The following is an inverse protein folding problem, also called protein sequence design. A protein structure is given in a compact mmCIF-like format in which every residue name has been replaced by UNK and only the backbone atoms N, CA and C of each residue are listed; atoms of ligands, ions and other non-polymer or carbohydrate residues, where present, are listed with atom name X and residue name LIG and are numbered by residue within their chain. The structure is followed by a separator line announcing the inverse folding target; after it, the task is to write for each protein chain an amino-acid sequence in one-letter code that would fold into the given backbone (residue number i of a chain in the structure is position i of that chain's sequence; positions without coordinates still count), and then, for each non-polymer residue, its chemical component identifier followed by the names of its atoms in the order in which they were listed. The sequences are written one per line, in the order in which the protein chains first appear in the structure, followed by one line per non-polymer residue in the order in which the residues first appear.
data_IF_750025611215
#
_entry.id   IF_750025611215
#
_cell.length_a   1.000
_cell.length_b   1.000
_cell.length_c   1.000
_cell.angle_alpha   90.00
_cell.angle_beta   90.00
_cell.angle_gamma   90.00
#
_symmetry.space_group_name_H-M   'P 1'
#
loop_
_entity.id
_entity.type
_entity.pdbx_description
1 polymer ?
#
# COMPACT_ATOMS: atom_id res chain seq x y z
N UNK A 1 -5.27 13.36 3.64
CA UNK A 1 -4.62 14.29 2.01
C UNK A 1 -5.68 15.67 2.42
N UNK A 2 -6.69 15.65 2.64
CA UNK A 2 -7.26 17.13 2.60
C UNK A 2 -6.82 18.02 3.68
N UNK A 3 -6.33 17.36 4.62
CA UNK A 3 -5.95 17.80 5.86
C UNK A 3 -4.58 19.10 5.42
N UNK A 4 -3.75 18.02 4.49
CA UNK A 4 -2.38 18.73 3.91
C UNK A 4 -2.89 19.72 2.45
N UNK A 5 -4.02 19.81 2.28
CA UNK A 5 -4.25 20.95 1.14
C UNK A 5 -4.83 22.11 2.35
N UNK A 6 -5.46 22.19 3.77
CA UNK A 6 -6.05 23.01 4.32
C UNK A 6 -4.63 23.63 5.54
N UNK A 7 -4.11 22.96 5.71
CA UNK A 7 -3.40 23.19 7.25
C UNK A 7 -1.64 23.14 6.59
N UNK A 8 -1.65 22.76 5.18
CA UNK A 8 -0.05 22.55 4.40
C UNK A 8 0.40 21.37 4.56
N UNK A 9 1.07 20.65 3.85
CA UNK A 9 1.33 19.16 3.73
C UNK A 9 2.46 18.48 4.55
N UNK A 10 3.54 20.01 4.86
CA UNK A 10 4.32 20.01 5.74
C UNK A 10 4.53 19.62 7.44
N UNK A 11 3.00 20.43 7.59
CA UNK A 11 2.69 20.74 8.90
C UNK A 11 1.81 19.33 9.27
N UNK A 12 1.31 18.92 8.35
CA UNK A 12 0.59 17.16 8.57
C UNK A 12 1.09 15.84 8.50
N UNK A 13 2.70 16.44 7.61
CA UNK A 13 3.46 15.28 7.64
C UNK A 13 4.71 15.42 8.89
N UNK A 14 5.00 16.80 9.67
CA UNK A 14 6.19 16.53 10.77
C UNK A 14 4.30 16.18 12.02
N UNK A 15 3.25 16.69 12.20
CA UNK A 15 2.58 16.33 13.01
C UNK A 15 2.08 14.82 12.95
N UNK A 16 2.05 14.14 11.93
CA UNK A 16 1.97 12.86 11.94
C UNK A 16 3.23 12.02 12.27
N UNK A 17 4.22 12.28 11.92
CA UNK A 17 5.72 11.77 12.45
C UNK A 17 5.69 12.18 13.87
N UNK A 18 5.85 13.10 14.67
CA UNK A 18 5.83 13.13 15.73
C UNK A 18 4.53 12.32 16.78
N UNK A 19 3.17 12.38 16.18
CA UNK A 19 2.25 11.41 16.74
C UNK A 19 2.87 9.72 17.03
N UNK A 20 3.62 9.34 15.34
CA UNK A 20 4.22 8.22 15.25
C UNK A 20 4.99 7.49 16.30
N UNK A 21 5.99 8.48 16.68
CA UNK A 21 7.03 8.75 17.16
C UNK A 21 6.81 8.71 18.59
N UNK A 22 6.08 9.51 19.20
CA UNK A 22 5.27 9.43 20.56
C UNK A 22 4.74 8.23 20.81
N UNK A 23 4.21 7.81 19.91
CA UNK A 23 3.23 6.28 20.43
C UNK A 23 4.07 4.88 20.16
N UNK A 24 5.43 4.77 19.49
CA UNK A 24 5.80 4.01 19.08
C UNK A 24 6.46 3.62 20.64
N UNK A 25 6.98 5.19 21.30
CA UNK A 25 7.33 5.18 22.73
C UNK A 25 6.67 4.15 23.51
N UNK A 26 4.92 4.70 23.26
CA UNK A 26 4.28 4.38 24.11
C UNK A 26 3.58 2.68 24.05
N UNK A 27 4.15 2.39 22.91
CA UNK A 27 3.91 0.64 22.34
C UNK A 27 5.12 0.18 23.15
N UNK A 28 6.58 0.89 22.55
CA UNK A 28 7.91 -0.09 23.85
C UNK A 28 7.30 0.03 25.22
N UNK A 29 6.69 1.00 25.95
CA UNK A 29 6.87 0.73 27.12
C UNK A 29 5.12 0.77 27.67
N UNK A 30 4.55 -0.55 26.85
CA UNK A 30 3.31 -1.08 27.21
C UNK A 30 3.32 -2.48 28.21
N UNK A 31 2.66 -2.46 28.93
CA UNK A 31 2.66 -3.60 30.08
C UNK A 31 1.33 -4.45 29.42
N UNK A 32 0.66 -3.88 29.13
CA UNK A 32 -0.75 -4.50 28.81
C UNK A 32 -0.77 -4.80 27.30
N UNK A 33 -1.86 -5.68 26.93
CA UNK A 33 -2.75 -5.90 25.39
C UNK A 33 -3.52 -4.38 25.60
N UNK A 34 -4.24 -4.38 26.43
CA UNK A 34 -5.27 -3.27 26.19
C UNK A 34 -4.23 -1.44 26.33
N UNK A 35 -2.96 -1.67 26.58
CA UNK A 35 -2.52 -0.22 26.39
C UNK A 35 -1.54 -0.27 24.93
N UNK A 36 -1.03 -1.74 24.49
CA UNK A 36 -0.54 -1.75 23.27
C UNK A 36 -1.69 -1.94 22.65
N UNK A 37 -2.66 -1.89 22.07
CA UNK A 37 -4.27 -1.64 21.65
C UNK A 37 -4.65 0.12 21.23
N UNK A 38 -4.33 0.75 22.32
CA UNK A 38 -4.72 2.33 22.09
C UNK A 38 -3.47 2.86 21.59
N UNK A 39 -2.11 2.28 22.00
CA UNK A 39 -1.09 2.88 21.42
C UNK A 39 -0.83 3.09 20.01
N UNK A 40 -1.07 1.46 19.57
CA UNK A 40 -0.99 1.02 18.54
C UNK A 40 -2.22 1.82 17.21
N UNK A 41 -3.15 1.66 17.98
CA UNK A 41 -4.60 2.72 16.86
C UNK A 41 -3.73 3.98 16.97
N UNK A 42 -3.13 4.51 18.12
CA UNK A 42 -2.63 6.34 17.90
C UNK A 42 -1.54 6.23 17.01
N UNK A 43 -1.00 5.62 16.50
CA UNK A 43 0.43 5.21 15.91
C UNK A 43 -0.33 4.89 14.04
N UNK A 44 -1.25 4.26 13.78
CA UNK A 44 -2.11 4.05 13.10
C UNK A 44 -2.51 5.63 12.46
N UNK A 45 -2.75 6.13 13.61
CA UNK A 45 -3.35 8.19 12.50
C UNK A 45 -2.02 8.72 12.55
N UNK A 46 -0.99 8.27 13.37
CA UNK A 46 0.62 9.06 12.67
C UNK A 46 0.80 8.14 11.51
N UNK A 47 0.61 7.34 11.32
CA UNK A 47 1.11 6.45 10.05
C UNK A 47 0.19 6.91 8.93
N UNK A 48 -1.14 7.03 9.38
CA UNK A 48 -2.20 7.77 8.01
C UNK A 48 -1.92 9.01 7.39
N UNK A 49 -1.81 9.55 8.70
CA UNK A 49 -1.10 11.31 8.10
C UNK A 49 0.01 11.52 7.36
N UNK A 50 1.41 10.84 7.51
CA UNK A 50 2.51 10.63 6.49
C UNK A 50 2.22 10.10 5.52
N UNK A 51 1.45 8.91 5.32
CA UNK A 51 1.25 8.64 4.22
C UNK A 51 0.39 8.88 3.14
N UNK A 52 -0.69 9.96 3.68
CA UNK A 52 -1.37 10.41 2.83
C UNK A 52 -0.96 11.39 2.05
N UNK A 53 0.28 12.64 2.92
CA UNK A 53 0.86 13.67 2.20
C UNK A 53 1.72 13.17 1.50
N UNK A 54 2.92 12.27 1.80
CA UNK A 54 3.91 11.53 1.33
C UNK A 54 4.02 12.25 -0.42
N UNK A 55 3.21 11.67 -0.18
CA UNK A 55 2.88 11.04 -2.88
C UNK A 55 2.94 12.56 -2.89
N UNK A 56 1.94 13.42 -2.42
CA UNK A 56 1.78 14.89 -2.67
C UNK A 56 3.41 15.78 -2.28
N UNK A 57 3.94 15.83 -1.08
CA UNK A 57 4.86 16.12 -0.97
C UNK A 57 6.24 15.83 -2.18
N UNK A 58 6.48 14.56 -2.19
CA UNK A 58 6.92 14.33 -3.66
C UNK A 58 7.09 15.05 -5.03
N UNK A 59 5.39 15.17 -5.56
CA UNK A 59 4.97 16.21 -6.59
C UNK A 59 5.47 17.75 -6.38
N UNK A 60 5.88 18.43 -5.20
CA UNK A 60 6.10 19.29 -4.89
C UNK A 60 7.30 19.94 -4.31
N UNK A 61 7.92 18.60 -4.60
CA UNK A 61 9.67 18.70 -4.40
C UNK A 61 10.11 18.43 -6.23
N UNK A 62 9.68 17.65 -6.82
CA UNK A 62 10.11 17.33 -8.18
C UNK A 62 9.26 18.15 -8.95
N UNK A 63 9.94 18.09 -10.13
CA UNK A 63 9.69 19.02 -11.58
C UNK A 63 9.07 17.64 -12.01
N UNK A 64 7.64 17.91 -12.91
CA UNK A 64 7.18 16.81 -14.24
C UNK A 64 7.98 16.28 -14.51
N UNK A 65 8.86 16.64 -14.92
CA UNK A 65 10.06 16.12 -15.45
C UNK A 65 10.57 14.73 -14.68
N UNK A 66 10.76 15.09 -13.72
CA UNK A 66 11.58 14.13 -13.05
C UNK A 66 10.98 13.31 -12.04
N UNK A 67 9.35 13.56 -11.84
CA UNK A 67 8.37 12.70 -11.20
C UNK A 67 8.89 11.62 -11.08
N UNK A 68 9.00 10.53 -12.16
CA UNK A 68 9.43 9.19 -11.95
C UNK A 68 10.18 8.67 -10.98
N UNK A 69 11.70 9.48 -11.11
CA UNK A 69 12.84 9.10 -10.62
C UNK A 69 12.43 9.41 -8.96
N UNK A 70 11.47 10.78 -8.74
CA UNK A 70 10.85 11.03 -7.16
C UNK A 70 10.41 9.83 -6.37
N UNK A 71 9.21 9.29 -7.14
CA UNK A 71 8.64 7.87 -7.32
C UNK A 71 9.47 6.88 -7.31
N UNK A 72 10.52 6.50 -7.88
CA UNK A 72 11.32 5.34 -7.71
C UNK A 72 12.05 5.33 -6.54
N UNK A 73 12.52 6.74 -6.37
CA UNK A 73 13.29 6.72 -5.05
C UNK A 73 12.35 6.67 -3.64
N UNK A 74 11.23 7.05 -3.78
CA UNK A 74 10.33 6.51 -2.62
C UNK A 74 9.95 5.40 -3.04
N UNK A 75 9.55 4.55 -4.46
CA UNK A 75 9.57 2.87 -4.11
C UNK A 75 10.35 2.27 -3.22
N UNK A 76 12.09 2.90 -3.77
CA UNK A 76 13.16 2.12 -2.74
C UNK A 76 13.05 2.22 -1.31
N UNK A 77 12.83 3.19 -1.13
CA UNK A 77 12.59 3.78 0.59
C UNK A 77 11.35 2.37 1.08
N UNK A 78 9.99 2.54 0.57
CA UNK A 78 8.89 1.54 0.59
C UNK A 78 9.63 0.19 0.40
N UNK A 79 10.47 -0.69 -0.48
CA UNK A 79 10.86 -1.71 -0.52
C UNK A 79 11.95 -1.88 0.41
N UNK A 80 12.53 -0.99 1.03
CA UNK A 80 13.44 -1.30 2.43
C UNK A 80 12.65 -1.42 3.51
N UNK A 81 11.29 -0.78 3.33
CA UNK A 81 10.57 -1.10 4.91
C UNK A 81 9.82 -1.97 4.84
N UNK A 82 9.79 -2.71 3.38
CA UNK A 82 8.57 -4.02 3.02
C UNK A 82 9.98 -5.47 3.40
N UNK A 83 11.07 -5.42 3.89
CA UNK A 83 12.07 -6.33 4.73
C UNK A 83 12.19 -6.00 6.03
N UNK A 84 10.93 -5.61 6.57
CA UNK A 84 10.68 -5.63 8.32
C UNK A 84 10.50 -6.50 8.32
N UNK A 85 9.99 -8.31 8.08
CA UNK A 85 9.82 -9.21 8.86
C UNK A 85 11.41 -9.28 9.12
N UNK A 86 12.31 -9.44 8.30
CA UNK A 86 13.36 -10.04 8.19
C UNK A 86 14.22 -9.62 9.41
N UNK A 87 14.06 -7.68 9.22
CA UNK A 87 14.87 -6.88 10.58
C UNK A 87 14.13 -7.40 11.70
N UNK A 88 12.97 -7.69 12.25
CA UNK A 88 11.92 -8.02 13.00
C UNK A 88 12.91 -9.65 13.64
N UNK A 89 12.52 -10.23 12.71
CA UNK A 89 13.12 -12.03 12.91
C UNK A 89 14.41 -11.68 14.01
N UNK A 90 15.54 -10.57 13.07
CA UNK A 90 16.95 -10.36 13.56
C UNK A 90 16.78 -9.76 15.11
N UNK A 91 15.59 -8.81 15.06
CA UNK A 91 15.40 -7.96 16.37
C UNK A 91 15.05 -8.94 17.68
N UNK A 92 14.34 -10.43 17.27
CA UNK A 92 13.75 -10.96 17.99
C UNK A 92 14.91 -12.23 18.60
N UNK A 93 15.36 -12.55 17.84
CA UNK A 93 16.36 -13.10 17.87
C UNK A 93 17.60 -12.66 19.32
N UNK A 94 17.55 -11.46 19.61
CA UNK A 94 18.74 -10.67 20.31
C UNK A 94 18.22 -10.52 21.38
N UNK A 95 16.78 -9.55 20.95
CA UNK A 95 16.11 -9.49 21.78
C UNK A 95 14.72 -9.66 22.59
N UNK A 96 14.16 -8.65 22.86
CA UNK A 96 12.56 -8.75 23.20
C UNK A 96 11.75 -7.92 22.60
N UNK A 97 10.69 -8.03 22.00
CA UNK A 97 9.32 -7.85 21.79
C UNK A 97 9.06 -5.98 21.79
N UNK A 98 9.79 -5.24 22.46
CA UNK A 98 9.18 -3.91 22.54
C UNK A 98 10.65 -3.05 21.94
N UNK A 99 11.69 -3.84 21.41
CA UNK A 99 12.38 -3.54 20.41
C UNK A 99 11.96 -3.23 19.12
N UNK A 100 11.13 -4.13 18.80
CA UNK A 100 10.54 -3.80 17.46
C UNK A 100 9.55 -2.58 17.41
N UNK A 101 9.38 -1.39 18.32
CA UNK A 101 8.70 -0.13 18.48
C UNK A 101 9.98 0.71 18.79
N UNK A 102 11.02 0.60 19.60
CA UNK A 102 11.94 0.98 20.29
C UNK A 102 12.77 1.84 18.68
N UNK A 103 13.20 0.77 18.03
CA UNK A 103 13.91 1.33 16.68
C UNK A 103 13.17 2.37 16.06
N UNK A 104 11.69 2.75 15.68
CA UNK A 104 11.17 4.01 15.38
C UNK A 104 11.39 5.04 15.89
N UNK A 105 12.25 5.46 17.07
CA UNK A 105 12.07 6.04 17.94
C UNK A 105 13.65 7.41 17.66
N UNK A 106 14.59 6.25 17.31
CA UNK A 106 15.97 7.09 16.69
C UNK A 106 15.35 7.72 15.19
N UNK A 107 14.95 6.46 14.52
CA UNK A 107 14.77 7.44 13.16
C UNK A 107 13.39 8.28 13.09
N UNK A 108 12.47 8.03 13.84
CA UNK A 108 11.36 9.21 14.16
C UNK A 108 11.86 10.36 14.83
N UNK A 109 13.00 10.74 15.35
CA UNK A 109 13.60 11.76 15.91
C UNK A 109 14.52 12.42 14.75
N UNK A 110 15.29 11.54 13.89
CA UNK A 110 16.18 12.29 12.86
C UNK A 110 15.31 12.66 11.59
N UNK A 111 14.26 11.80 11.41
CA UNK A 111 13.18 12.52 10.10
C UNK A 111 12.73 13.56 10.20
N UNK A 112 11.57 14.02 12.06
CA UNK A 112 11.70 15.33 12.69
C UNK A 112 12.27 16.46 11.79
N UNK A 113 13.60 16.23 12.85
CA UNK A 113 14.61 17.51 12.27
C UNK A 113 14.99 17.09 11.11
N UNK A 114 14.87 16.41 10.53
CA UNK A 114 15.22 16.36 8.43
C UNK A 114 13.74 17.28 8.04
N UNK A 115 12.54 16.93 8.63
CA UNK A 115 10.93 16.93 7.79
C UNK A 115 11.28 19.14 8.75
N UNK A 116 11.84 19.61 9.77
CA UNK A 116 12.04 21.28 9.93
C UNK A 116 13.37 21.58 8.96
N UNK A 117 14.34 21.22 8.73
CA UNK A 117 14.97 21.74 7.88
C UNK A 117 15.02 21.84 6.67
N UNK A 118 13.90 20.77 6.02
CA UNK A 118 14.63 20.94 4.46
C UNK A 118 13.06 20.68 3.68
N UNK A 119 12.12 20.14 4.54
CA UNK A 119 10.26 20.44 3.55
C UNK A 119 10.03 21.58 3.21
N UNK A 120 9.57 21.94 1.99
CA UNK A 120 9.42 23.10 2.05
C UNK A 120 8.20 23.36 2.21
N UNK A 121 8.08 24.71 2.60
CA UNK A 121 6.80 25.58 2.60
C UNK A 121 5.75 24.99 1.97
N UNK A 122 3.94 25.10 2.05
CA UNK A 122 3.07 24.57 1.43
C UNK A 122 3.07 25.96 0.49
N UNK A 123 3.20 25.88 -0.76
CA UNK A 123 3.16 27.12 -2.51
C UNK A 123 2.06 27.80 -2.11
N UNK A 124 0.88 26.64 -1.99
CA UNK A 124 -0.50 26.97 -1.90
C UNK A 124 -1.60 25.99 -0.68
N UNK A 125 -1.94 27.18 -0.19
CA UNK A 125 -3.15 26.47 0.96
C UNK A 125 -4.58 27.04 0.50
N UNK A 126 -5.29 26.23 0.28
CA UNK A 126 -6.62 26.59 0.43
C UNK A 126 -6.89 27.36 1.23
N UNK A 127 -7.05 28.57 0.97
CA UNK A 127 -7.75 29.63 2.04
C UNK A 127 -9.16 29.60 1.69
N UNK A 128 -9.32 29.46 2.88
CA UNK A 128 -11.20 30.04 3.40
C UNK A 128 -11.79 28.65 3.35
N UNK A 129 -11.08 27.26 3.48
CA UNK A 129 -11.57 26.18 3.18
C UNK A 129 -11.25 25.15 4.71
N UNK A 130 -12.58 24.71 5.02
CA UNK A 130 -12.68 24.51 6.11
C UNK A 130 -12.74 22.26 6.29
N UNK A 131 -12.55 22.15 7.08
CA UNK A 131 -12.17 20.62 6.83
C UNK A 131 -13.86 20.17 7.06
N UNK A 132 -14.27 19.14 6.18
CA UNK A 132 -15.66 18.51 6.58
C UNK A 132 -15.24 17.26 7.41
N UNK A 133 -15.54 17.49 9.17
CA UNK A 133 -15.56 16.57 9.86
C UNK A 133 -16.75 15.12 9.71
N UNK A 134 -17.73 16.10 9.38
CA UNK A 134 -18.67 14.85 9.33
C UNK A 134 -18.37 13.64 7.82
N UNK A 135 -17.74 14.37 6.79
CA UNK A 135 -17.53 13.52 5.58
C UNK A 135 -16.35 12.70 5.81
N UNK A 136 -15.66 13.60 6.57
CA UNK A 136 -14.23 12.41 7.23
C UNK A 136 -14.59 11.34 7.97
N UNK A 137 -15.66 11.12 8.80
CA UNK A 137 -16.11 9.91 9.69
C UNK A 137 -17.16 9.20 9.09
N UNK A 138 -17.59 9.73 8.30
CA UNK A 138 -18.82 8.64 7.24
C UNK A 138 -17.60 7.83 6.18
N UNK A 139 -16.42 9.16 5.52
CA UNK A 139 -15.17 8.39 4.89
C UNK A 139 -15.05 6.91 5.57
N UNK A 140 -14.42 7.08 7.10
CA UNK A 140 -13.58 6.37 8.04
C UNK A 140 -14.38 5.18 8.83
N UNK A 141 -16.07 5.52 8.43
CA UNK A 141 -16.96 4.65 9.04
C UNK A 141 -16.87 3.60 7.45
N UNK A 142 -17.42 4.36 6.45
CA UNK A 142 -17.48 3.24 5.31
C UNK A 142 -16.45 2.43 4.84
N UNK A 143 -15.50 2.91 5.08
CA UNK A 143 -13.84 2.10 4.77
C UNK A 143 -13.66 1.07 5.83
N UNK A 144 -14.26 1.78 6.93
CA UNK A 144 -13.53 0.83 8.03
C UNK A 144 -14.59 -0.56 8.06
N UNK A 145 -15.91 -0.13 8.18
CA UNK A 145 -16.98 -1.50 8.04
C UNK A 145 -16.61 -2.23 6.72
N UNK A 146 -16.30 -1.90 5.58
CA UNK A 146 -15.86 -2.48 4.26
C UNK A 146 -14.83 -3.33 4.94
N UNK A 147 -13.71 -3.35 5.40
CA UNK A 147 -12.72 -3.96 6.26
C UNK A 147 -13.06 -4.93 7.17
N UNK A 148 -13.98 -4.55 7.68
CA UNK A 148 -14.57 -5.48 9.18
C UNK A 148 -15.53 -6.65 8.41
N UNK A 149 -16.10 -6.08 7.40
CA UNK A 149 -16.90 -7.27 6.52
C UNK A 149 -15.88 -7.98 5.57
N UNK A 150 -14.63 -7.68 4.63
CA UNK A 150 -14.02 -8.59 4.62
C UNK A 150 -13.41 -9.29 5.28
N UNK A 151 -13.04 -8.83 6.75
CA UNK A 151 -12.58 -10.25 7.94
C UNK A 151 -13.32 -10.61 8.31
N UNK A 152 -14.42 -10.24 8.66
CA UNK A 152 -15.73 -11.01 9.14
C UNK A 152 -16.12 -12.32 8.09
N UNK A 153 -15.80 -12.68 6.87
CA UNK A 153 -15.76 -13.82 6.20
C UNK A 153 -14.60 -14.70 6.20
N UNK A 154 -13.87 -14.08 6.82
CA UNK A 154 -12.62 -15.54 7.95
C UNK A 154 -12.73 -15.79 9.04
N UNK A 155 -13.75 -15.44 9.60
CA UNK A 155 -13.73 -15.72 10.89
C UNK A 155 -15.63 -16.22 10.65
N UNK A 156 -15.86 -17.00 12.06
CA UNK A 156 -17.44 -17.86 11.88
C UNK A 156 -18.28 -16.72 12.55
N UNK A 157 -18.65 -15.50 11.68
CA UNK A 157 -19.61 -14.48 12.03
C UNK A 157 -20.89 -15.13 12.18
N UNK A 158 -21.85 -14.59 12.43
CA UNK A 158 -23.28 -15.11 12.05
C UNK A 158 -22.96 -14.10 10.87
N UNK A 159 -24.47 -15.07 9.47
CA UNK A 159 -24.16 -14.59 8.49
C UNK A 159 -25.62 -13.06 8.29
N UNK A 160 -25.74 -12.98 9.42
CA UNK A 160 -26.92 -11.75 9.55
C UNK A 160 -26.51 -10.52 9.89
N UNK A 161 -25.36 -10.40 10.79
CA UNK A 161 -24.26 -9.18 11.14
C UNK A 161 -23.33 -8.94 9.78
N UNK A 162 -23.10 -9.92 9.47
CA UNK A 162 -22.56 -9.23 7.62
C UNK A 162 -23.49 -8.84 7.22
N UNK A 163 -24.80 -9.27 6.79
CA UNK A 163 -25.88 -8.69 5.81
C UNK A 163 -26.00 -7.23 6.55
N UNK A 164 -26.02 -7.18 7.65
CA UNK A 164 -26.50 -6.06 8.23
C UNK A 164 -25.75 -5.12 7.98
N UNK A 165 -23.84 -5.45 8.31
CA UNK A 165 -22.83 -4.60 8.09
C UNK A 165 -23.04 -4.01 6.63
N UNK A 166 -22.98 -5.20 5.83
CA UNK A 166 -23.61 -4.27 4.05
C UNK A 166 -24.74 -3.56 3.95
N UNK A 167 -25.66 -3.99 4.52
CA UNK A 167 -26.36 -2.00 4.22
C UNK A 167 -26.44 -1.39 4.59
N UNK A 168 -25.78 -1.42 6.05
CA UNK A 168 -24.88 -0.15 6.70
C UNK A 168 -24.24 0.72 5.61
N UNK A 169 -23.29 -0.14 5.25
CA UNK A 169 -21.73 0.29 4.05
C UNK A 169 -22.94 1.08 3.07
N UNK A 170 -24.09 0.38 2.63
CA UNK A 170 -24.61 0.21 0.99
C UNK A 170 -25.12 1.98 1.64
N UNK A 171 -25.98 2.06 2.84
CA UNK A 171 -26.89 3.14 3.07
C UNK A 171 -25.86 4.46 3.34
N UNK A 172 -24.39 4.04 3.79
CA UNK A 172 -23.69 5.15 4.48
C UNK A 172 -22.99 5.21 3.19
N UNK A 173 -22.47 4.78 2.47
CA UNK A 173 -22.00 5.24 0.87
C UNK A 173 -22.72 5.66 0.16
N UNK A 174 -23.83 5.40 0.27
CA UNK A 174 -24.71 6.56 -0.69
C UNK A 174 -25.01 7.68 -0.23
N UNK A 175 -25.14 8.06 0.98
CA UNK A 175 -25.34 9.57 1.68
C UNK A 175 -24.10 9.80 1.80
N UNK A 176 -23.12 9.51 1.72
CA UNK A 176 -21.16 9.91 1.71
C UNK A 176 -21.23 10.28 -0.04
N UNK A 177 -21.25 9.57 -1.03
CA UNK A 177 -21.42 9.98 -2.82
C UNK A 177 -22.59 11.17 -2.71
N UNK A 178 -23.69 11.18 -2.29
CA UNK A 178 -24.64 12.61 -2.56
C UNK A 178 -24.22 13.86 -1.95
N UNK A 179 -23.49 13.32 -0.58
CA UNK A 179 -22.77 14.43 -0.43
C UNK A 179 -21.60 15.19 -0.68
N UNK A 180 -20.82 13.99 -0.74
CA UNK A 180 -19.49 14.66 -1.82
C UNK A 180 -20.04 15.36 -3.13
N UNK A 181 -21.13 14.69 -3.91
CA UNK A 181 -21.22 15.40 -5.27
C UNK A 181 -21.85 16.73 -5.13
N UNK A 182 -21.95 17.36 -3.93
CA UNK A 182 -22.63 18.61 -3.53
C UNK A 182 -21.55 19.63 -3.07
N UNK A 183 -20.82 19.25 -3.09
CA UNK A 183 -19.24 20.04 -2.17
C UNK A 183 -18.04 20.31 -3.77
N UNK A 184 -17.76 21.54 -3.29
CA UNK A 184 -17.01 22.06 -4.70
C UNK A 184 -15.80 21.40 -4.13
N UNK A 185 -15.14 21.03 -3.27
CA UNK A 185 -13.59 20.17 -3.13
C UNK A 185 -14.17 18.48 -2.17
N UNK A 186 -14.93 17.96 -2.39
CA UNK A 186 -15.12 16.44 -2.01
C UNK A 186 -13.51 16.05 -1.12
N UNK A 187 -13.85 15.16 -0.30
CA UNK A 187 -12.74 13.94 0.86
C UNK A 187 -12.25 13.09 -0.20
N UNK A 188 -13.31 12.56 -0.90
CA UNK A 188 -13.14 11.12 -1.95
C UNK A 188 -13.12 11.96 -3.28
N UNK A 189 -12.27 12.03 -4.03
CA UNK A 189 -11.63 12.64 -5.14
C UNK A 189 -12.66 12.00 -6.17
N UNK A 190 -13.68 11.58 -5.91
CA UNK A 190 -14.50 11.26 -7.33
C UNK A 190 -14.35 11.89 -8.53
N UNK A 191 -14.29 13.39 -8.36
CA UNK A 191 -13.85 14.29 -9.74
C UNK A 191 -12.65 13.32 -10.28
N UNK A 192 -11.44 13.01 -9.24
CA UNK A 192 -10.48 12.59 -10.41
C UNK A 192 -11.02 11.05 -11.11
N UNK A 193 -12.01 11.00 -10.57
CA UNK A 193 -12.18 9.31 -11.39
C UNK A 193 -13.03 9.17 -12.55
N UNK A 194 -13.24 10.81 -12.87
CA UNK A 194 -13.81 11.00 -14.29
C UNK A 194 -12.94 10.96 -14.97
N UNK A 195 -11.34 11.07 -14.84
CA UNK A 195 -10.20 11.33 -15.83
C UNK A 195 -9.69 9.43 -15.64
N UNK A 196 -9.90 9.06 -17.19
CA UNK A 196 -9.97 8.12 -17.34
C UNK A 196 -8.33 7.28 -17.30
N UNK A 197 -7.48 8.01 -17.71
CA UNK A 197 -6.09 7.70 -17.01
C UNK A 197 -5.73 7.72 -15.43
N UNK A 198 -6.36 8.30 -14.73
CA UNK A 198 -6.35 8.14 -13.21
C UNK A 198 -7.01 6.93 -12.60
N UNK A 199 -8.67 6.47 -13.13
CA UNK A 199 -9.42 5.38 -12.98
C UNK A 199 -8.50 4.09 -12.99
N UNK A 200 -8.22 3.83 -14.46
CA UNK A 200 -7.46 2.93 -15.21
C UNK A 200 -6.36 2.58 -14.28
N UNK A 201 -5.17 3.69 -13.57
CA UNK A 201 -4.44 3.41 -12.71
C UNK A 201 -4.52 2.92 -11.57
N UNK A 202 -6.02 3.66 -10.75
CA UNK A 202 -6.21 3.02 -9.95
C UNK A 202 -7.08 1.44 -9.61
N UNK A 203 -7.32 1.03 -10.85
CA UNK A 203 -8.09 -0.03 -10.78
C UNK A 203 -6.53 -0.94 -10.58
N UNK A 204 -5.58 -0.75 -11.84
CA UNK A 204 -4.39 -1.52 -11.91
C UNK A 204 -3.99 -1.40 -10.32
N UNK A 205 -3.70 -0.60 -9.55
CA UNK A 205 -2.78 -0.55 -8.57
C UNK A 205 -3.53 -1.72 -7.40
N UNK A 206 -5.35 -1.77 -7.91
CA UNK A 206 -5.88 -2.44 -6.53
C UNK A 206 -5.55 -3.82 -7.05
N UNK A 207 -5.76 -4.55 -8.21
CA UNK A 207 -5.15 -5.59 -8.87
C UNK A 207 -4.01 -5.95 -8.89
N UNK A 208 -2.91 -5.80 -8.63
CA UNK A 208 -1.30 -5.69 -8.45
C UNK A 208 -1.30 -5.95 -6.62
N UNK A 209 -1.87 -5.02 -5.85
CA UNK A 209 -1.67 -4.83 -4.62
C UNK A 209 -2.60 -6.35 -4.11
N UNK A 210 -4.02 -7.08 -4.48
CA UNK A 210 -4.07 -8.26 -3.86
C UNK A 210 -3.51 -9.11 -4.18
N UNK A 211 -2.73 -8.85 -6.09
CA UNK A 211 -1.57 -10.13 -6.38
C UNK A 211 -0.35 -10.11 -5.52
N UNK A 212 -0.28 -8.97 -4.68
CA UNK A 212 0.64 -9.17 -3.92
C UNK A 212 0.77 -9.52 -2.21
N UNK A 213 -0.43 -9.41 -2.25
CA UNK A 213 -0.73 -9.76 -0.81
C UNK A 213 -0.96 -11.30 -0.88
N UNK A 214 -1.65 -11.84 -1.80
CA UNK A 214 -2.10 -13.34 -1.96
C UNK A 214 -0.76 -13.89 -1.82
N UNK A 215 -0.10 -13.56 -2.66
CA UNK A 215 1.41 -13.92 -2.24
C UNK A 215 2.51 -13.92 -0.69
N UNK A 216 2.45 -12.54 -0.13
CA UNK A 216 2.79 -12.06 0.50
C UNK A 216 2.40 -12.80 2.02
N UNK A 217 1.00 -13.41 2.02
CA UNK A 217 0.35 -14.00 3.33
C UNK A 217 0.43 -15.48 2.67
N UNK A 218 -0.03 -15.78 1.58
CA UNK A 218 0.50 -17.40 1.80
C UNK A 218 1.58 -18.23 1.70
N UNK A 219 2.90 -17.62 0.62
CA UNK A 219 3.89 -17.87 1.09
C UNK A 219 4.81 -18.42 2.22
N UNK A 220 4.84 -17.38 3.13
CA UNK A 220 5.15 -17.37 4.28
C UNK A 220 4.66 -19.17 5.20
N UNK A 221 3.31 -18.87 5.02
CA UNK A 221 2.35 -20.26 5.67
C UNK A 221 3.02 -21.67 4.72
N UNK A 222 3.56 -21.84 3.50
CA UNK A 222 4.07 -22.43 2.95
C UNK A 222 5.35 -23.17 3.18
N UNK A 223 6.36 -21.99 3.54
CA UNK A 223 7.47 -22.41 4.01
C UNK A 223 7.97 -22.66 5.44
N UNK A 224 6.67 -22.34 6.22
CA UNK A 224 6.57 -22.65 7.30
C UNK A 224 6.48 -24.44 7.69
N UNK A 225 5.06 -23.99 7.18
CA UNK A 225 4.39 -25.02 7.49
C UNK A 225 4.53 -26.60 6.82
N UNK A 226 4.50 -26.20 5.21
CA UNK A 226 4.74 -27.46 4.46
C UNK A 226 6.12 -27.87 4.37
N UNK A 227 7.40 -26.84 4.12
CA UNK A 227 8.77 -27.19 3.65
C UNK A 227 9.13 -26.90 5.48
N UNK A 228 8.48 -27.04 6.46
CA UNK A 228 9.32 -26.82 7.74
C UNK A 228 10.07 -25.92 8.06
N UNK A 229 10.26 -24.64 7.31
CA UNK A 229 11.41 -23.89 7.70
C UNK A 229 11.36 -22.89 9.01
N UNK A 230 12.05 -22.89 9.52
CA UNK A 230 11.88 -21.86 10.88
C UNK A 230 11.80 -20.17 10.05
N UNK A 231 11.62 -19.27 11.54
CA UNK A 231 11.11 -18.35 10.87
C UNK A 231 11.83 -17.26 10.28
N UNK A 232 13.27 -17.45 11.01
CA UNK A 232 14.54 -16.60 10.45
C UNK A 232 14.26 -17.12 8.85
N UNK A 233 14.48 -18.21 8.48
CA UNK A 233 14.69 -18.88 6.97
C UNK A 233 13.55 -18.54 6.39
N UNK A 234 12.83 -18.18 6.89
CA UNK A 234 10.94 -17.59 6.12
C UNK A 234 11.65 -16.73 5.85
N UNK A 235 12.05 -15.49 6.32
CA UNK A 235 12.40 -14.18 6.60
C UNK A 235 13.12 -14.13 5.43
N UNK A 236 14.60 -14.56 5.27
CA UNK A 236 15.71 -14.65 4.66
C UNK A 236 15.30 -15.10 2.81
N UNK A 237 14.06 -15.81 3.17
CA UNK A 237 13.63 -16.87 1.55
C UNK A 237 12.67 -15.35 1.19
N UNK A 238 11.89 -14.68 1.98
CA UNK A 238 10.83 -13.79 1.31
C UNK A 238 12.07 -12.06 0.69
N UNK A 239 13.10 -12.04 1.59
CA UNK A 239 14.33 -10.95 1.26
C UNK A 239 14.46 -10.67 -0.10
N UNK A 240 14.38 -11.44 -1.18
CA UNK A 240 14.92 -11.72 -2.58
C UNK A 240 13.30 -10.15 -3.65
N UNK A 241 12.64 -10.28 -2.90
CA UNK A 241 11.28 -9.49 -3.37
C UNK A 241 11.69 -8.17 -3.23
N UNK A 242 11.53 -7.57 -2.01
CA UNK A 242 11.91 -6.37 -1.93
C UNK A 242 13.51 -5.97 -2.01
N UNK A 243 14.45 -6.62 -2.21
CA UNK A 243 15.57 -6.52 -2.66
C UNK A 243 15.72 -5.86 -4.37
N UNK A 244 14.91 -6.78 -5.25
CA UNK A 244 14.73 -6.78 -6.33
C UNK A 244 13.60 -5.75 -6.88
N UNK A 245 12.64 -5.44 -5.69
CA UNK A 245 11.64 -3.98 -5.91
C UNK A 245 12.77 -2.89 -5.98
N UNK A 246 14.01 -2.99 -4.90
CA UNK A 246 14.42 -1.22 -4.36
C UNK A 246 15.81 -1.49 -5.80
N UNK A 247 16.33 -2.20 -6.49
CA UNK A 247 16.73 -2.02 -7.37
C UNK A 247 16.24 -1.69 -8.65
N UNK A 248 14.56 -2.49 -8.77
CA UNK A 248 13.81 -2.09 -10.04
C UNK A 248 13.17 -0.81 -10.48
N UNK A 249 12.90 -0.29 -9.09
CA UNK A 249 12.00 0.53 -9.01
C UNK A 249 12.45 2.11 -8.95
N UNK A 250 13.86 2.09 -9.05
CA UNK A 250 14.25 3.65 -9.39
C UNK A 250 14.64 3.56 -10.71
N UNK A 251 15.17 2.03 -11.92
CA UNK A 251 15.73 2.22 -13.21
C UNK A 251 13.87 2.40 -13.91
N UNK A 252 12.95 1.72 -13.05
CA UNK A 252 11.39 1.64 -13.66
C UNK A 252 10.92 3.52 -13.81
N UNK A 253 11.63 4.39 -12.76
CA UNK A 253 11.71 5.87 -12.90
C UNK A 253 12.21 6.23 -14.00
N UNK A 254 13.28 6.33 -14.00
CA UNK A 254 13.91 6.66 -14.99
C UNK A 254 14.18 5.93 -15.95
N UNK A 255 13.89 4.81 -16.67
CA UNK A 255 13.12 4.49 -17.97
C UNK A 255 11.11 5.15 -18.35
N UNK A 256 10.71 5.48 -17.58
CA UNK A 256 8.98 6.08 -17.35
C UNK A 256 9.61 7.26 -18.00
N UNK A 257 10.39 8.29 -18.09
CA UNK A 257 10.95 9.44 -18.38
C UNK A 257 11.44 9.45 -20.28
N UNK A 258 11.75 8.23 -20.62
CA UNK A 258 11.54 7.52 -21.78
C UNK A 258 10.65 6.96 -22.60
N UNK A 259 10.19 6.10 -22.10
CA UNK A 259 8.97 4.91 -22.61
C UNK A 259 7.72 5.77 -22.02
N UNK A 260 6.52 5.17 -22.75
CA UNK A 260 5.30 5.25 -22.25
C UNK A 260 4.79 4.30 -21.04
N UNK A 261 4.92 5.45 -19.78
CA UNK A 261 4.50 4.45 -18.69
C UNK A 261 3.62 3.73 -18.46
N UNK A 262 2.38 3.64 -19.46
CA UNK A 262 1.66 2.30 -19.07
C UNK A 262 2.26 1.41 -19.90
N UNK A 263 2.95 1.54 -21.20
CA UNK A 263 3.74 0.11 -21.80
C UNK A 263 4.83 -0.13 -20.28
N UNK A 264 5.35 0.33 -19.88
CA UNK A 264 5.88 -0.31 -18.34
C UNK A 264 5.60 -0.94 -17.53
N UNK A 265 4.59 -0.28 -17.32
CA UNK A 265 3.58 -0.71 -16.31
C UNK A 265 3.03 -1.70 -16.50
N UNK A 266 2.51 -2.35 -17.47
CA UNK A 266 2.62 -3.59 -18.28
C UNK A 266 3.28 -4.38 -18.52
N UNK A 267 4.54 -3.91 -18.74
CA UNK A 267 5.68 -5.00 -18.87
C UNK A 267 6.30 -5.76 -16.98
N UNK A 268 5.75 -4.57 -16.28
CA UNK A 268 6.27 -5.17 -15.49
C UNK A 268 4.77 -5.89 -14.59
N UNK A 269 3.99 -6.13 -14.75
CA UNK A 269 2.90 -6.67 -14.54
C UNK A 269 2.96 -7.64 -15.09
N UNK A 270 3.24 -8.06 -16.58
CA UNK A 270 3.52 -9.75 -16.81
C UNK A 270 4.77 -10.45 -16.53
N UNK A 271 5.79 -9.66 -16.30
CA UNK A 271 6.80 -10.16 -15.10
C UNK A 271 6.42 -10.60 -14.01
N UNK A 272 5.66 -10.09 -13.34
CA UNK A 272 5.25 -10.15 -11.94
C UNK A 272 4.34 -11.36 -11.83
N UNK A 273 3.49 -11.32 -13.10
CA UNK A 273 2.30 -12.51 -13.01
C UNK A 273 3.22 -13.91 -13.64
N UNK A 274 4.30 -13.63 -14.07
CA UNK A 274 5.18 -15.07 -14.60
C UNK A 274 5.71 -15.25 -13.34
N UNK A 275 6.35 -14.39 -12.51
CA UNK A 275 6.49 -14.34 -10.67
C UNK A 275 5.77 -15.72 -10.44
N UNK A 276 4.69 -15.09 -10.37
CA UNK A 276 3.83 -15.49 -9.19
C UNK A 276 3.20 -17.06 -9.61
N UNK A 277 3.29 -16.99 -11.09
CA UNK A 277 2.96 -18.65 -11.55
C UNK A 277 3.94 -19.31 -11.52
N UNK A 278 5.03 -18.78 -11.48
CA UNK A 278 6.43 -20.02 -11.13
C UNK A 278 6.43 -19.97 -9.96
N UNK A 279 6.21 -19.68 -8.93
CA UNK A 279 5.92 -19.68 -7.51
C UNK A 279 5.01 -21.09 -7.33
N UNK A 280 4.07 -20.61 -7.96
CA UNK A 280 2.75 -21.79 -8.00
C UNK A 280 3.01 -23.02 -8.33
N UNK A 281 4.38 -23.14 -9.34
CA UNK A 281 4.82 -24.01 -10.27
C UNK A 281 5.83 -24.49 -9.44
N UNK A 282 6.42 -24.65 -7.52
CA UNK A 282 6.95 -24.62 -6.96
C UNK A 282 7.05 -26.14 -7.17
N UNK A 283 7.96 -27.49 -7.08
CA UNK A 283 8.37 -28.68 -7.14
C UNK A 283 7.94 -28.71 -5.60
N UNK A 284 7.75 -30.21 -5.05
CA UNK A 284 7.42 -30.76 -3.76
C UNK A 284 8.80 -30.33 -2.69
N UNK A 285 9.97 -30.55 -2.98
CA UNK A 285 11.09 -30.13 -2.33
C UNK A 285 11.97 -29.34 -3.15
N UNK A 286 11.56 -27.79 -3.03
CA UNK A 286 12.16 -26.73 -4.28
C UNK A 286 14.10 -26.63 -2.93
N UNK A 287 14.36 -25.97 -3.71
CA UNK A 287 16.05 -25.34 -3.70
C UNK A 287 15.56 -24.10 -3.42
N UNK A 288 16.45 -23.72 -2.00
CA UNK A 288 16.41 -22.49 -1.44
C UNK A 288 16.51 -21.26 -2.74
N UNK A 289 17.58 -21.61 -3.97
CA UNK A 289 17.85 -21.08 -4.99
C UNK A 289 16.74 -20.98 -6.19
N UNK A 290 16.04 -21.95 -5.52
CA UNK A 290 14.49 -22.07 -7.03
C UNK A 290 13.21 -20.69 -6.27
N UNK A 291 13.37 -20.68 -4.92
CA UNK A 291 12.41 -20.15 -4.50
C UNK A 291 13.24 -18.89 -4.56
N UNK A 292 14.52 -17.97 -4.41
CA UNK A 292 14.75 -16.83 -4.25
C UNK A 292 15.16 -16.37 -5.55
N UNK A 293 15.25 -16.57 -6.82
CA UNK A 293 15.21 -16.06 -7.59
C UNK A 293 13.47 -16.20 -8.62
N UNK A 294 12.83 -16.64 -8.18
CA UNK A 294 11.30 -16.74 -8.45
C UNK A 294 10.34 -15.43 -7.71
N UNK A 295 10.86 -15.39 -6.34
CA UNK A 295 10.43 -14.76 -5.33
C UNK A 295 11.17 -12.97 -5.94
N UNK A 296 12.61 -12.95 -6.29
CA UNK A 296 13.34 -12.00 -7.22
C UNK A 296 12.91 -10.99 -8.74
N UNK A 297 12.12 -12.18 -9.84
CA UNK A 297 11.58 -12.04 -10.67
C UNK A 297 10.08 -11.24 -10.05
N UNK A 298 9.26 -11.93 -9.08
CA UNK A 298 8.01 -11.43 -8.36
C UNK A 298 8.33 -9.52 -8.15
N UNK A 299 9.20 -9.43 -7.73
CA UNK A 299 9.99 -8.02 -6.94
C UNK A 299 10.07 -6.89 -7.83
N UNK A 300 11.08 -7.54 -9.15
CA UNK A 300 11.51 -7.11 -10.57
C UNK A 300 10.27 -6.58 -11.01
N UNK A 301 9.55 -7.69 -10.95
CA UNK A 301 8.00 -6.84 -11.92
C UNK A 301 7.29 -6.34 -11.10
N UNK A 302 6.93 -6.29 -10.09
CA UNK A 302 6.50 -5.16 -9.03
C UNK A 302 6.69 -3.78 -9.06
N UNK A 303 8.39 -4.00 -8.67
CA UNK A 303 8.89 -2.59 -8.89
C UNK A 303 8.56 -2.01 -10.66
N UNK A 304 9.18 -2.19 -11.89
CA UNK A 304 8.61 -2.33 -13.35
C UNK A 304 7.12 -1.62 -12.97
N UNK A 305 6.37 -2.09 -12.20
CA UNK A 305 5.24 -1.60 -12.70
C UNK A 305 4.82 -0.34 -11.72
N UNK A 306 4.93 -0.65 -10.17
CA UNK A 306 4.30 0.23 -9.20
C UNK A 306 4.67 1.62 -9.48
N UNK A 307 6.28 2.03 -9.94
CA UNK A 307 6.98 3.47 -10.16
C UNK A 307 6.03 4.23 -11.36
N UNK A 308 6.08 3.64 -12.33
CA UNK A 308 5.86 4.16 -13.34
C UNK A 308 3.78 4.79 -13.25
N UNK A 309 3.44 3.47 -12.67
CA UNK A 309 1.50 3.58 -12.36
C UNK A 309 1.73 4.79 -11.31
N UNK A 310 2.20 4.82 -10.44
CA UNK A 310 1.89 6.07 -9.10
C UNK A 310 2.32 7.51 -9.95
N UNK A 311 3.31 7.26 -11.06
CA UNK A 311 3.74 8.63 -11.83
C UNK A 311 2.44 9.02 -12.47
N UNK A 312 1.98 7.73 -13.28
CA UNK A 312 0.80 8.18 -14.31
C UNK A 312 -0.38 8.79 -13.13
N UNK A 313 -0.61 8.30 -12.48
CA UNK A 313 -1.56 8.86 -11.77
C UNK A 313 -1.83 10.26 -10.55
N UNK A 314 -0.48 10.02 -10.22
CA UNK A 314 -0.20 11.40 -9.82
C UNK A 314 -0.16 12.54 -10.60
N UNK A 315 0.63 12.02 -11.87
CA UNK A 315 0.84 12.94 -12.85
C UNK A 315 -0.54 13.61 -13.91
N UNK A 316 -1.43 12.60 -13.61
CA UNK A 316 -2.91 13.02 -14.46
C UNK A 316 -4.10 13.41 -13.22
N UNK A 317 -3.65 14.29 -12.29
CA UNK A 317 -4.41 14.98 -11.83
C UNK A 317 -3.94 16.12 -11.74
N UNK A 318 -4.88 17.31 -11.38
CA UNK A 318 -4.79 18.50 -11.28
C UNK A 318 -3.35 18.74 -10.02
N UNK A 319 -3.22 20.14 -10.25
CA UNK A 319 -1.80 20.14 -9.15
C UNK A 319 -2.58 20.88 -7.93
N UNK A 320 -3.67 21.49 -8.16
CA UNK A 320 -4.58 21.70 -7.00
C UNK A 320 -5.11 20.30 -5.96
N UNK A 321 -5.18 19.28 -6.65
CA UNK A 321 -5.97 17.59 -6.16
C UNK A 321 -4.66 16.83 -5.76
N UNK A 322 -3.88 17.70 -5.56
CA UNK A 322 -2.46 16.18 -5.48
C UNK A 322 -2.55 15.94 -4.11
N UNK A 323 -3.07 16.36 -2.86
CA UNK A 323 -3.72 15.76 -1.54
C UNK A 323 -4.60 14.42 -2.09
N UNK A 324 -5.89 15.12 -3.00
CA UNK A 324 -6.42 13.99 -3.22
C UNK A 324 -6.25 12.55 -3.60
N UNK A 325 -5.03 12.84 -4.75
CA UNK A 325 -4.67 11.77 -5.59
C UNK A 325 -3.80 10.86 -5.20
N UNK A 326 -2.95 11.55 -4.05
CA UNK A 326 -2.15 10.88 -3.23
C UNK A 326 -3.15 10.05 -2.18
N UNK A 327 -4.17 10.49 -1.21
CA UNK A 327 -5.02 10.00 -0.54
C UNK A 327 -5.48 8.77 -0.78
N UNK A 328 -5.98 8.69 -2.80
CA UNK A 328 -6.13 7.78 -3.28
C UNK A 328 -5.53 6.43 -3.66
N UNK A 329 -4.26 7.15 -4.16
CA UNK A 329 -3.14 5.77 -4.21
C UNK A 329 -3.10 5.43 -2.86
N UNK A 330 -3.17 5.71 -1.55
CA UNK A 330 -3.20 4.71 -0.31
C UNK A 330 -4.23 4.20 -0.07
N UNK A 331 -5.06 4.69 -0.40
CA UNK A 331 -6.89 4.05 -0.16
C UNK A 331 -6.81 3.21 -1.65
N UNK A 332 -6.12 2.89 -2.58
CA UNK A 332 -6.03 1.96 -3.81
C UNK A 332 -5.21 0.64 -3.03
N UNK A 333 -3.89 0.84 -2.56
CA UNK A 333 -2.99 0.04 -1.33
C UNK A 333 -4.18 -0.59 -0.90
N UNK A 334 -4.37 -0.21 0.30
CA UNK A 334 -5.16 -0.62 1.44
C UNK A 334 -6.27 -1.54 0.87
N UNK A 335 -6.98 -1.08 -0.17
CA UNK A 335 -7.61 -2.00 -0.45
C UNK A 335 -7.62 -3.22 -1.02
N UNK A 336 -6.71 -2.84 -1.45
CA UNK A 336 -6.18 -4.49 -2.69
C UNK A 336 -5.21 -4.97 -1.60
N UNK A 337 -4.69 -4.96 -0.81
CA UNK A 337 -4.06 -5.29 0.35
C UNK A 337 -4.98 -6.20 1.14
N UNK A 338 -6.20 -5.55 1.61
CA UNK A 338 -7.46 -5.57 2.65
C UNK A 338 -7.78 -7.03 1.79
N UNK A 339 -7.96 -6.79 0.20
CA UNK A 339 -8.86 -7.95 -0.22
C UNK A 339 -8.15 -9.12 -0.81
N UNK A 340 -6.77 -8.55 -0.84
CA UNK A 340 -5.77 -9.98 -1.35
C UNK A 340 -5.70 -10.66 0.26
N UNK A 341 -5.28 -10.43 1.23
CA UNK A 341 -5.57 -11.33 2.76
C UNK A 341 -6.86 -12.11 3.12
N UNK A 342 -7.62 -11.11 2.81
CA UNK A 342 -9.27 -12.14 2.68
C UNK A 342 -9.16 -13.28 1.57
N UNK A 343 -8.95 -12.87 0.45
CA UNK A 343 -8.91 -13.96 -0.38
C UNK A 343 -8.21 -15.18 -0.26
N UNK A 344 -6.79 -14.41 0.50
CA UNK A 344 -5.92 -15.81 1.04
C UNK A 344 -6.36 -16.50 1.71
N UNK A 345 -7.42 -16.11 2.93
CA UNK A 345 -8.33 -17.03 4.08
C UNK A 345 -9.39 -17.86 3.30
N UNK A 346 -9.60 -17.30 2.34
CA UNK A 346 -11.05 -17.83 1.35
C UNK A 346 -10.24 -19.30 0.62
N UNK A 347 -9.06 -18.91 -0.07
CA UNK A 347 -8.40 -20.03 -0.62
C UNK A 347 -7.68 -21.16 0.62
N UNK A 348 -7.43 -21.12 1.30
CA UNK A 348 -6.85 -21.99 2.65
C UNK A 348 -8.53 -22.58 2.86
N UNK A 349 -9.56 -22.01 3.07
CA UNK A 349 -11.09 -22.77 3.25
C UNK A 349 -11.01 -23.89 2.29
N UNK A 350 -11.11 -23.24 0.92
CA UNK A 350 -11.67 -23.62 -0.22
C UNK A 350 -10.72 -25.08 -0.81
N UNK A 351 -9.36 -24.75 -0.91
CA UNK A 351 -8.40 -25.44 -1.22
C UNK A 351 -7.57 -26.14 -0.60
N UNK A 352 -8.14 -26.61 0.71
CA UNK A 352 -7.19 -27.37 1.64
C UNK A 352 -6.27 -28.14 1.40
N UNK A 353 -4.87 -27.81 1.82
CA UNK A 353 -3.62 -28.85 0.74
C UNK A 353 -2.89 -28.38 -0.30
N UNK A 354 -3.19 -27.24 -1.38
CA UNK A 354 -3.13 -27.07 -2.00
C UNK A 354 -3.77 -24.82 -2.66
N UNK A 355 -3.54 -24.61 -0.90
CA UNK A 355 -3.94 -23.11 -0.63
C UNK A 355 -2.69 -22.54 -1.23
N UNK A 356 -2.05 -22.46 -1.19
CA UNK A 356 -0.53 -21.76 -1.77
C UNK A 356 -0.77 -21.33 -2.79
N UNK A 357 -0.68 -22.55 -3.76
CA UNK A 357 -0.65 -22.78 -5.38
C UNK A 357 -2.11 -21.97 -5.87
N UNK A 358 -3.18 -21.79 -5.25
CA UNK A 358 -4.22 -21.09 -5.70
C UNK A 358 -4.45 -20.04 -5.08
N UNK A 359 -3.70 -19.54 -4.40
CA UNK A 359 -3.82 -18.35 -4.16
C UNK A 359 -2.72 -17.27 -5.35
N UNK A 360 -1.24 -18.40 -5.41
CA UNK A 360 -0.66 -17.54 -6.35
C UNK A 360 -1.06 -17.41 -7.96
N UNK A 361 -1.89 -18.81 -8.13
CA UNK A 361 -2.44 -18.72 -9.53
C UNK A 361 -3.92 -17.80 -9.81
N UNK A 362 -4.02 -17.40 -8.45
CA UNK A 362 -4.94 -16.10 -8.58
C UNK A 362 -4.59 -14.79 -8.94
N UNK A 363 -3.52 -14.60 -8.16
CA UNK A 363 -2.68 -13.76 -8.07
C UNK A 363 -2.07 -13.21 -9.23
N UNK A 364 -1.90 -14.57 -10.39
CA UNK A 364 -1.03 -14.59 -11.32
C UNK A 364 -1.75 -13.65 -12.47
N UNK A 365 -3.44 -14.30 -12.28
CA UNK A 365 -4.22 -13.96 -13.12
C UNK A 365 -4.45 -12.45 -13.10
N UNK A 366 -4.64 -11.91 -11.87
CA UNK A 366 -4.87 -10.86 -11.33
C UNK A 366 -4.28 -9.45 -12.00
N UNK A 367 -2.61 -9.98 -11.80
CA UNK A 367 -1.88 -9.07 -12.21
C UNK A 367 -1.92 -9.30 -14.15
N UNK A 368 -2.33 -10.20 -14.82
CA UNK A 368 -2.18 -10.12 -15.87
C UNK A 368 -4.10 -9.18 -16.46
N UNK A 369 -4.87 -9.24 -15.80
CA UNK A 369 -5.72 -8.84 -15.57
C UNK A 369 -5.50 -6.86 -15.44
N UNK A 370 -4.70 -6.73 -14.76
CA UNK A 370 -3.85 -5.37 -14.54
C UNK A 370 -2.94 -5.07 -15.83
N UNK A 371 -2.12 -6.01 -16.18
CA UNK A 371 -1.41 -5.68 -17.31
C UNK A 371 -2.18 -5.11 -18.59
N UNK A 372 -3.53 -6.30 -18.65
CA UNK A 372 -3.92 -5.34 -20.02
C UNK A 372 -4.41 -4.50 -19.76
N UNK A 373 -5.57 -4.09 -18.64
CA UNK A 373 -5.92 -2.59 -18.09
C UNK A 373 -4.74 -1.37 -18.61
N UNK A 374 -3.42 -2.12 -18.07
CA UNK A 374 -2.10 -1.16 -17.95
C UNK A 374 -2.36 -0.72 -19.66
N UNK A 375 -1.95 -1.79 -20.63
CA UNK A 375 -1.79 -1.72 -22.38
C UNK A 375 -2.65 -0.89 -22.74
N UNK A 376 -4.20 -0.74 -22.30
CA UNK A 376 -5.28 0.16 -22.59
C UNK A 376 -5.46 1.51 -22.12
N UNK A 377 -4.16 2.15 -21.75
CA UNK A 377 -4.22 3.46 -21.38
C UNK A 377 -2.81 3.85 -22.60
N UNK A 378 -2.37 2.91 -22.96
CA UNK A 378 -0.94 4.11 -23.51
C UNK A 378 -1.42 4.71 -24.94
N UNK A 379 -3.13 5.00 -25.44
CA UNK A 379 -3.12 5.34 -26.15
C UNK A 379 -4.32 6.85 -25.51
N UNK A 380 -4.92 6.91 -24.53
CA UNK A 380 -5.21 8.19 -23.88
C UNK A 380 -4.27 9.25 -23.18
N UNK A 381 -4.36 10.12 -23.86
CA UNK A 381 -3.60 11.49 -23.32
C UNK A 381 -4.60 11.85 -21.79
N UNK A 382 -3.27 12.41 -21.05
CA UNK A 382 -3.75 13.25 -20.04
C UNK A 382 -4.06 14.44 -19.91
#
# INVERSE_FOLDING_TARGET
SSMGEIWGYRKVYTIGLLLFSCTSLACALSDSLFTLIIARTLQGFGAAAIASVNTALIRIIYPKRFLGRGMGINALVVSVSDAGPTIAAGILSVGNWPWLFAINIPIGITALILSFKFLPQNPVKAVGRKFDVTAALMNALTFGLVIAIIEAFTHDVHISLIIAAIVIVLFCGYFYIRREERQAYPLLPIDLLRIPLFTLSIITSVFSFIAQMLAMVSFPFFLQRVLGRDEVATGLLLTPWPLATMVCAPLAGILSEKMNAGVLSGIGLIIFSGGLFSLAELPAHPSDLDIIWRMALCGCGFGLFQTPNNSLMIGAAPESRSGGASGMLGTARLLGQTCGASLVALMFKLFPGHSMPAALWLGSVLALIGAVISFSRINRKA
#
